data_IF_196176994966
#
_entry.id   IF_196176994966
#
_cell.length_a   1.000
_cell.length_b   1.000
_cell.length_c   1.000
_cell.angle_alpha   90.00
_cell.angle_beta   90.00
_cell.angle_gamma   90.00
#
_symmetry.space_group_name_H-M   'P 1'
#
loop_
_entity.id
_entity.type
_entity.pdbx_description
1 polymer ?
#
# COMPACT_ATOMS: atom_id res chain seq x y z
N UNK A 1 -24.82 -25.53 -33.22
CA UNK A 1 -23.81 -25.57 -32.57
C UNK A 1 -23.90 -25.30 -31.06
N UNK A 2 -23.35 -25.78 -30.10
CA UNK A 2 -23.83 -25.35 -28.78
C UNK A 2 -23.04 -24.22 -28.04
N UNK A 3 -23.38 -23.20 -28.15
CA UNK A 3 -22.50 -21.94 -27.27
C UNK A 3 -21.23 -22.42 -25.93
N UNK A 4 -20.12 -22.51 -26.06
CA UNK A 4 -19.25 -22.33 -25.02
C UNK A 4 -20.00 -22.51 -24.08
N UNK A 5 -20.01 -23.55 -22.67
CA UNK A 5 -20.59 -23.32 -21.81
C UNK A 5 -19.36 -22.32 -20.98
N UNK A 6 -19.73 -21.20 -20.46
CA UNK A 6 -18.93 -20.40 -19.43
C UNK A 6 -18.00 -20.94 -18.74
N UNK A 7 -17.00 -20.40 -18.52
CA UNK A 7 -16.21 -21.35 -16.95
C UNK A 7 -16.97 -20.05 -15.86
N UNK A 8 -18.02 -21.49 -15.05
CA UNK A 8 -18.25 -21.44 -13.56
C UNK A 8 -17.03 -20.39 -12.66
N UNK A 9 -17.38 -19.59 -11.94
CA UNK A 9 -16.65 -19.09 -10.70
C UNK A 9 -16.00 -20.09 -9.97
N UNK A 10 -14.45 -20.65 -10.25
CA UNK A 10 -13.93 -21.69 -9.60
C UNK A 10 -13.70 -21.92 -8.10
N UNK A 11 -13.82 -22.78 -7.93
CA UNK A 11 -14.00 -23.32 -6.11
C UNK A 11 -12.88 -22.34 -4.74
N UNK A 12 -11.69 -21.65 -5.76
CA UNK A 12 -10.73 -20.96 -4.94
C UNK A 12 -11.33 -19.60 -4.97
N UNK A 13 -11.76 -19.16 -6.37
CA UNK A 13 -12.31 -18.10 -6.51
C UNK A 13 -13.78 -17.56 -5.37
N UNK A 14 -14.39 -18.67 -5.43
CA UNK A 14 -15.57 -18.83 -4.75
C UNK A 14 -14.67 -18.63 -2.91
N UNK A 15 -13.85 -19.16 -2.56
CA UNK A 15 -13.29 -18.80 -0.91
C UNK A 15 -12.46 -17.56 -1.31
N UNK A 16 -11.76 -17.49 -1.91
CA UNK A 16 -11.16 -15.95 -1.99
C UNK A 16 -12.53 -14.80 -1.70
N UNK A 17 -13.67 -14.49 -2.71
CA UNK A 17 -14.05 -13.90 -2.60
C UNK A 17 -14.90 -14.33 -0.82
N UNK A 18 -15.02 -15.06 -0.54
CA UNK A 18 -15.84 -15.79 0.88
C UNK A 18 -15.19 -15.16 1.91
N UNK A 19 -13.73 -15.32 1.70
CA UNK A 19 -12.44 -14.78 2.72
C UNK A 19 -12.78 -13.26 2.96
N UNK A 20 -12.95 -12.67 1.70
CA UNK A 20 -12.56 -10.94 1.65
C UNK A 20 -14.23 -10.62 2.24
N UNK A 21 -14.99 -11.21 2.25
CA UNK A 21 -16.44 -10.88 2.77
C UNK A 21 -16.46 -10.88 4.34
N UNK A 22 -15.97 -11.98 5.10
CA UNK A 22 -15.35 -12.25 6.23
C UNK A 22 -14.67 -11.21 6.96
N UNK A 23 -13.45 -10.80 6.31
CA UNK A 23 -12.65 -9.89 6.66
C UNK A 23 -13.24 -8.48 6.89
N UNK A 24 -14.27 -8.25 5.74
CA UNK A 24 -14.50 -6.85 5.88
C UNK A 24 -15.36 -6.69 6.84
N UNK A 25 -15.98 -7.83 7.44
CA UNK A 25 -17.62 -7.93 8.16
C UNK A 25 -16.59 -7.69 10.00
N UNK A 26 -15.54 -8.59 9.64
CA UNK A 26 -14.70 -8.36 11.05
C UNK A 26 -14.61 -7.26 11.65
N UNK A 27 -13.75 -6.11 10.15
CA UNK A 27 -12.83 -5.26 10.64
C UNK A 27 -13.60 -4.39 10.64
N UNK A 28 -15.13 -4.05 10.86
CA UNK A 28 -15.55 -2.85 10.48
C UNK A 28 -16.25 -2.07 11.97
N UNK A 29 -15.13 -1.15 12.64
CA UNK A 29 -15.61 -0.63 13.88
C UNK A 29 -16.60 0.34 13.76
N UNK A 30 -17.00 1.23 12.56
CA UNK A 30 -18.06 2.23 11.98
C UNK A 30 -18.96 1.76 10.80
N UNK A 31 -19.91 2.31 11.03
CA UNK A 31 -20.60 2.03 9.63
C UNK A 31 -20.23 2.60 8.44
N UNK A 32 -19.81 2.11 7.57
CA UNK A 32 -19.40 2.65 6.11
C UNK A 32 -20.45 3.73 5.46
N UNK A 33 -19.36 5.03 4.95
CA UNK A 33 -20.15 5.70 4.45
C UNK A 33 -21.31 5.59 3.44
N UNK A 34 -22.34 5.72 3.14
CA UNK A 34 -23.57 6.04 2.04
C UNK A 34 -22.97 6.00 0.60
N UNK A 35 -22.10 7.24 0.59
CA UNK A 35 -21.28 7.74 -0.66
C UNK A 35 -20.38 6.18 -1.16
N UNK A 36 -18.88 5.97 -0.18
CA UNK A 36 -18.61 4.57 -0.81
C UNK A 36 -19.19 3.84 -1.12
N UNK A 37 -20.51 3.34 -0.41
CA UNK A 37 -21.29 1.93 -0.46
C UNK A 37 -21.88 2.60 -1.80
N UNK A 38 -22.23 3.82 -2.10
CA UNK A 38 -23.03 3.53 -3.61
C UNK A 38 -22.13 3.47 -4.60
N UNK A 39 -20.76 3.86 -4.87
CA UNK A 39 -19.76 3.82 -5.31
C UNK A 39 -19.05 2.80 -5.76
N UNK A 40 -19.05 1.63 -4.95
CA UNK A 40 -18.94 0.11 -4.82
C UNK A 40 -19.83 -0.31 -5.37
N UNK A 41 -21.15 -0.38 -5.53
CA UNK A 41 -22.04 -0.65 -6.18
C UNK A 41 -22.05 -0.23 -7.54
N UNK A 42 -22.27 0.75 -7.97
CA UNK A 42 -22.08 1.45 -9.28
C UNK A 42 -21.06 0.69 -9.82
N UNK A 43 -20.05 0.60 -9.73
CA UNK A 43 -18.67 -0.10 -10.31
C UNK A 43 -18.88 -1.97 -10.07
N UNK A 44 -19.27 -2.19 -9.25
CA UNK A 44 -19.71 -3.34 -9.09
C UNK A 44 -20.77 -3.84 -10.36
N UNK A 45 -21.67 -2.99 -10.25
CA UNK A 45 -22.60 -3.02 -11.46
C UNK A 45 -21.79 -3.08 -13.08
N UNK A 46 -20.96 -2.28 -13.01
CA UNK A 46 -20.01 -1.60 -14.62
C UNK A 46 -19.37 -3.30 -14.49
N UNK A 47 -18.60 -3.98 -13.26
CA UNK A 47 -17.65 -4.44 -14.00
C UNK A 47 -18.53 -5.99 -14.42
N UNK A 48 -19.51 -6.41 -13.99
CA UNK A 48 -20.10 -7.48 -14.05
C UNK A 48 -21.05 -7.34 -15.55
N UNK A 49 -21.47 -6.43 -16.14
CA UNK A 49 -22.22 -5.91 -17.00
C UNK A 49 -21.86 -6.62 -18.59
N UNK A 50 -20.65 -6.88 -18.60
CA UNK A 50 -20.29 -7.35 -20.11
C UNK A 50 -19.86 -9.38 -19.53
N UNK A 51 -19.51 -9.47 -18.15
CA UNK A 51 -19.53 -10.80 -17.76
C UNK A 51 -18.23 -10.89 -17.97
N UNK A 52 -16.94 -10.01 -18.15
CA UNK A 52 -15.63 -10.37 -17.77
C UNK A 52 -14.75 -9.37 -17.44
N UNK A 53 -14.35 -9.49 -15.96
CA UNK A 53 -13.85 -9.00 -15.62
C UNK A 53 -12.28 -8.03 -15.50
N UNK A 54 -12.24 -7.10 -16.22
CA UNK A 54 -10.60 -6.30 -16.74
C UNK A 54 -10.11 -6.01 -15.25
N UNK A 55 -9.06 -5.74 -15.32
CA UNK A 55 -7.99 -5.48 -14.46
C UNK A 55 -8.12 -4.32 -13.97
N UNK A 56 -8.70 -3.17 -14.86
CA UNK A 56 -8.98 -1.89 -14.74
C UNK A 56 -10.48 -1.71 -13.78
N UNK A 57 -10.98 -2.69 -14.06
CA UNK A 57 -12.40 -2.52 -13.55
C UNK A 57 -11.88 -3.38 -11.75
N UNK A 58 -10.98 -4.12 -11.94
CA UNK A 58 -10.93 -4.87 -10.86
C UNK A 58 -10.59 -3.90 -9.62
N UNK A 59 -9.14 -3.01 -10.10
CA UNK A 59 -8.70 -1.86 -9.40
C UNK A 59 -9.08 -1.13 -9.14
N UNK A 60 -10.44 -0.59 -9.82
CA UNK A 60 -11.63 0.40 -9.39
C UNK A 60 -12.37 -0.39 -8.44
N UNK A 61 -12.67 -1.37 -8.23
CA UNK A 61 -13.48 -2.18 -7.30
C UNK A 61 -12.79 -2.46 -5.82
N UNK A 62 -10.93 -2.29 -5.86
CA UNK A 62 -10.49 -2.51 -4.98
C UNK A 62 -10.46 -1.49 -4.36
N UNK A 63 -9.94 0.18 -4.85
CA UNK A 63 -10.61 1.21 -4.52
C UNK A 63 -11.18 1.41 -3.84
N UNK A 64 -12.64 0.79 -4.30
CA UNK A 64 -13.89 1.16 -3.60
C UNK A 64 -14.04 0.46 -2.28
N UNK A 65 -13.26 -0.82 -1.98
CA UNK A 65 -13.27 -1.30 -1.00
C UNK A 65 -12.20 -1.24 -0.03
N UNK A 66 -11.22 0.03 -0.42
CA UNK A 66 -9.92 0.87 0.71
C UNK A 66 -10.85 2.06 0.78
N UNK A 67 -11.79 2.45 -0.02
CA UNK A 67 -12.34 3.35 0.32
C UNK A 67 -13.14 3.53 1.44
N UNK A 68 -14.08 2.49 1.47
CA UNK A 68 -14.67 1.75 2.47
C UNK A 68 -14.18 1.37 3.58
N UNK A 69 -13.37 0.78 3.40
CA UNK A 69 -12.39 0.40 4.73
C UNK A 69 -11.80 1.71 5.64
N UNK A 70 -11.54 2.74 4.69
CA UNK A 70 -10.92 4.25 5.74
C UNK A 70 -12.35 4.75 6.21
N UNK A 71 -13.37 4.67 5.62
CA UNK A 71 -14.75 5.43 6.20
C UNK A 71 -15.08 4.75 7.24
N UNK A 72 -14.55 3.27 6.96
CA UNK A 72 -14.97 2.59 8.44
C UNK A 72 -14.06 2.26 9.47
N UNK A 73 -13.23 3.35 9.37
CA UNK A 73 -12.21 2.77 10.80
C UNK A 73 -11.28 1.78 10.43
N UNK A 74 -11.31 1.56 9.53
CA UNK A 74 -10.21 -0.42 9.38
C UNK A 74 -9.18 0.29 10.06
N UNK A 75 -8.21 -0.83 10.54
CA UNK A 75 -7.09 -0.71 11.00
C UNK A 75 -6.00 -1.12 9.70
N UNK A 76 -5.21 -0.24 9.76
CA UNK A 76 -3.69 -0.79 8.89
C UNK A 76 -2.93 -2.22 8.75
N UNK A 77 -3.87 -3.33 10.06
CA UNK A 77 -3.47 -4.40 9.59
C UNK A 77 -4.42 -5.19 9.16
N UNK A 78 -5.49 -4.91 9.09
CA UNK A 78 -7.19 -5.08 8.46
C UNK A 78 -6.70 -5.00 6.80
N UNK A 79 -6.82 -3.82 6.86
CA UNK A 79 -6.32 -3.21 5.35
C UNK A 79 -5.86 -3.88 4.76
N UNK A 80 -4.43 -4.71 5.58
CA UNK A 80 -3.12 -5.47 4.81
C UNK A 80 -4.24 -7.08 4.32
N UNK A 81 -5.22 -7.23 5.27
CA UNK A 81 -5.68 -8.55 4.95
C UNK A 81 -6.91 -8.44 3.89
N UNK A 82 -7.54 -7.53 3.79
CA UNK A 82 -8.29 -6.77 2.80
C UNK A 82 -7.76 -7.12 1.51
N UNK A 83 -6.51 -6.64 1.37
CA UNK A 83 -5.50 -6.62 0.16
C UNK A 83 -4.97 -7.72 -0.56
N UNK A 84 -4.45 -8.43 0.56
CA UNK A 84 -4.31 -9.85 0.21
C UNK A 84 -4.92 -10.71 -0.41
N UNK A 85 -6.45 -10.87 -0.07
CA UNK A 85 -7.60 -11.56 -0.53
C UNK A 85 -7.83 -10.88 -1.80
N UNK A 86 -7.94 -9.88 -2.21
CA UNK A 86 -7.68 -8.93 -3.53
C UNK A 86 -7.06 -9.66 -4.70
N UNK A 87 -5.31 -9.63 -4.29
CA UNK A 87 -4.66 -9.96 -4.72
C UNK A 87 -4.68 -11.38 -5.06
N UNK A 88 -5.35 -12.41 -4.06
CA UNK A 88 -5.56 -13.55 -4.21
C UNK A 88 -6.68 -13.89 -5.45
N UNK A 89 -7.75 -13.25 -5.62
CA UNK A 89 -8.98 -13.04 -6.46
C UNK A 89 -8.41 -13.09 -7.56
N UNK A 90 -7.34 -11.56 -7.80
CA UNK A 90 -6.74 -11.28 -9.25
C UNK A 90 -6.28 -12.67 -10.01
N UNK A 91 -5.14 -13.13 -9.27
CA UNK A 91 -4.67 -14.14 -9.15
C UNK A 91 -5.47 -15.47 -9.52
N UNK A 92 -6.20 -15.98 -9.05
CA UNK A 92 -7.41 -16.73 -8.91
C UNK A 92 -8.15 -16.67 -10.44
N UNK A 93 -8.30 -15.49 -10.55
CA UNK A 93 -9.16 -15.00 -11.87
C UNK A 93 -8.17 -14.66 -13.09
N UNK A 94 -6.92 -14.84 -13.07
CA UNK A 94 -6.39 -15.20 -14.43
C UNK A 94 -5.76 -13.63 -14.61
N UNK A 95 -6.35 -12.82 -14.17
CA UNK A 95 -6.09 -11.19 -14.60
C UNK A 95 -4.92 -10.63 -15.27
N UNK A 96 -4.73 -10.05 -16.35
CA UNK A 96 -4.02 -9.33 -16.91
C UNK A 96 -2.86 -8.87 -15.64
N UNK A 97 -1.85 -8.98 -16.06
CA UNK A 97 -0.37 -7.96 -14.98
C UNK A 97 -0.44 -6.80 -15.49
N UNK A 98 -0.54 -5.78 -15.70
CA UNK A 98 -0.07 -4.38 -15.86
C UNK A 98 1.26 -3.94 -15.02
N UNK A 99 1.88 -2.98 -15.64
CA UNK A 99 2.95 -2.54 -14.64
C UNK A 99 2.88 -0.89 -14.20
N UNK A 100 2.06 -0.09 -13.76
CA UNK A 100 1.78 0.95 -13.05
C UNK A 100 2.25 2.11 -12.55
N UNK A 101 2.39 3.07 -12.93
CA UNK A 101 2.48 4.21 -11.98
C UNK A 101 1.48 4.71 -11.27
N UNK A 102 1.58 4.75 -9.83
CA UNK A 102 0.51 5.22 -9.05
C UNK A 102 1.34 6.46 -8.36
N UNK A 103 1.04 7.68 -7.76
CA UNK A 103 0.94 8.68 -7.12
C UNK A 103 0.29 9.40 -6.64
N UNK A 104 0.66 9.15 -5.48
CA UNK A 104 -0.73 9.78 -4.24
C UNK A 104 -0.88 11.23 -4.49
N UNK A 105 -1.79 12.12 -3.65
CA UNK A 105 -2.10 13.45 -3.49
C UNK A 105 -1.29 14.03 -2.62
N UNK A 106 -1.87 15.09 -2.17
CA UNK A 106 -1.01 15.44 -0.99
C UNK A 106 -1.75 15.62 0.76
N UNK A 107 -2.72 14.37 0.90
CA UNK A 107 -3.50 13.99 1.97
C UNK A 107 -3.35 12.69 1.77
N UNK A 108 -3.48 11.97 3.30
CA UNK A 108 -3.25 10.63 3.51
C UNK A 108 -3.92 9.95 2.41
N UNK A 109 -3.26 8.59 1.46
CA UNK A 109 -3.72 8.03 0.36
C UNK A 109 -3.58 6.76 0.54
N UNK A 110 -4.16 5.92 0.14
CA UNK A 110 -4.03 4.15 0.11
C UNK A 110 -4.12 3.93 -1.55
N UNK A 111 -2.68 3.30 -1.71
CA UNK A 111 -1.81 3.12 -2.99
C UNK A 111 -2.08 1.38 -2.91
N UNK A 112 -2.33 0.78 -3.94
CA UNK A 112 -2.71 -0.92 -4.25
C UNK A 112 -2.70 -1.30 -5.71
N UNK A 113 -1.27 -1.17 -5.85
CA UNK A 113 0.02 -1.66 -7.48
C UNK A 113 -1.20 -2.65 -8.12
N UNK A 114 -1.46 -3.48 -7.33
CA UNK A 114 -2.86 -4.98 -7.57
C UNK A 114 -1.69 -6.11 -8.21
N UNK A 115 -1.16 -6.39 -9.55
CA UNK A 115 -0.84 -7.54 -10.15
C UNK A 115 0.13 -6.67 -11.27
N UNK A 116 1.43 -7.02 -11.28
CA UNK A 116 2.34 -6.53 -12.10
C UNK A 116 3.48 -5.96 -10.98
N UNK A 117 4.50 -5.16 -12.41
CA UNK A 117 6.06 -4.89 -11.36
C UNK A 117 4.84 -3.21 -11.12
N UNK A 118 4.60 -2.44 -10.15
CA UNK A 118 4.00 -1.17 -9.65
C UNK A 118 4.99 -0.66 -9.45
N UNK A 119 4.87 0.67 -9.61
CA UNK A 119 5.46 1.76 -8.95
C UNK A 119 5.02 3.20 -8.08
N UNK A 120 4.85 2.71 -6.87
CA UNK A 120 4.47 3.73 -5.96
C UNK A 120 4.54 4.53 -5.34
N UNK A 121 3.86 5.68 -5.27
CA UNK A 121 4.67 7.05 -4.67
C UNK A 121 3.65 7.72 -3.84
N UNK A 122 3.64 7.52 -2.47
CA UNK A 122 2.15 7.86 -1.97
C UNK A 122 2.66 9.45 -2.02
N UNK A 123 4.03 9.77 -1.66
CA UNK A 123 3.81 11.33 -1.60
C UNK A 123 3.42 12.57 -2.67
N UNK A 124 2.98 12.18 -3.76
CA UNK A 124 2.98 12.85 -4.59
C UNK A 124 3.84 13.34 -5.74
N UNK A 125 3.84 14.72 -6.46
CA UNK A 125 5.06 15.37 -6.84
C UNK A 125 5.41 16.64 -6.72
N UNK A 126 4.69 16.75 -4.74
CA UNK A 126 4.83 18.32 -4.90
C UNK A 126 6.08 17.74 -3.22
N UNK A 127 6.56 19.13 -2.78
CA UNK A 127 7.43 19.34 -2.13
C UNK A 127 7.56 18.40 -0.58
N UNK A 128 7.69 17.02 -0.57
CA UNK A 128 7.71 16.09 0.61
C UNK A 128 6.70 15.88 1.51
N UNK A 129 5.50 16.13 1.04
CA UNK A 129 4.72 15.48 2.22
C UNK A 129 5.13 15.63 3.71
N UNK A 130 4.67 16.68 4.24
CA UNK A 130 4.49 16.80 5.25
C UNK A 130 3.00 16.85 6.13
N UNK A 131 3.11 16.39 7.07
CA UNK A 131 1.43 15.72 8.01
C UNK A 131 0.85 14.75 6.83
N UNK A 132 0.88 13.95 6.41
CA UNK A 132 0.10 12.51 5.71
C UNK A 132 1.14 11.21 6.23
N UNK A 133 0.00 10.33 6.46
CA UNK A 133 0.29 9.24 6.24
C UNK A 133 0.13 8.11 5.26
N UNK A 134 0.70 7.63 4.22
CA UNK A 134 0.58 7.29 3.24
C UNK A 134 -0.02 5.30 3.15
N UNK A 135 -0.42 4.72 3.17
CA UNK A 135 -0.26 2.98 2.69
C UNK A 135 -0.72 2.70 1.42
N UNK A 136 0.71 2.23 1.13
CA UNK A 136 1.71 1.38 -0.26
C UNK A 136 1.24 -0.17 -0.04
N UNK A 137 0.57 -0.58 -1.07
CA UNK A 137 0.89 -2.44 -1.04
C UNK A 137 0.87 -2.55 -2.75
N UNK A 138 2.33 -2.72 -2.93
CA UNK A 138 2.52 -3.45 -4.08
C UNK A 138 1.51 -4.44 -4.70
N UNK A 139 1.30 -5.48 -4.13
CA UNK A 139 0.52 -6.75 -4.55
C UNK A 139 1.56 -7.74 -4.87
N UNK A 140 0.93 -7.84 -6.19
CA UNK A 140 1.97 -9.05 -6.84
C UNK A 140 2.80 -8.45 -8.07
N UNK A 141 4.10 -8.72 -7.82
CA UNK A 141 5.34 -8.62 -8.56
C UNK A 141 6.28 -7.78 -8.35
N UNK A 142 7.47 -7.18 -9.20
CA UNK A 142 8.50 -6.97 -8.71
C UNK A 142 8.34 -5.33 -8.45
N UNK A 143 7.76 -4.60 -7.00
CA UNK A 143 7.22 -3.31 -6.65
C UNK A 143 8.37 -2.37 -6.33
N UNK A 144 8.31 -0.95 -6.61
CA UNK A 144 8.95 0.18 -6.37
C UNK A 144 7.97 0.89 -5.28
N UNK A 145 8.53 0.95 -4.41
CA UNK A 145 8.34 1.69 -3.22
C UNK A 145 8.96 3.11 -2.86
N UNK A 146 8.63 4.29 -3.45
CA UNK A 146 8.99 5.29 -3.89
C UNK A 146 9.11 6.58 -2.44
N UNK A 147 9.73 6.44 -1.27
CA UNK A 147 10.18 7.19 -0.02
C UNK A 147 11.41 8.21 -0.03
N UNK A 148 11.69 8.51 -1.16
CA UNK A 148 12.50 9.43 -1.54
C UNK A 148 13.36 9.56 -2.90
N UNK A 149 13.74 10.34 -3.66
CA UNK A 149 14.34 10.79 -4.90
C UNK A 149 15.75 11.48 -5.17
N UNK A 150 15.91 11.74 -5.98
CA UNK A 150 17.34 12.46 -6.17
C UNK A 150 17.72 13.62 -5.26
N UNK A 151 16.80 14.28 -4.94
CA UNK A 151 16.68 15.37 -4.05
C UNK A 151 16.02 15.69 -2.19
N UNK A 152 15.69 15.03 -2.46
CA UNK A 152 15.14 14.90 -0.79
C UNK A 152 14.64 13.20 0.23
N UNK A 153 14.48 13.09 1.01
CA UNK A 153 13.78 12.12 1.75
C UNK A 153 12.55 12.40 1.68
N UNK A 154 11.89 11.77 1.72
CA UNK A 154 9.54 12.42 1.67
C UNK A 154 9.82 11.90 2.89
N UNK A 155 8.56 12.96 3.04
CA UNK A 155 8.12 12.52 4.89
C UNK A 155 8.82 12.65 6.17
N UNK A 156 9.39 14.04 5.74
CA UNK A 156 10.60 14.46 6.72
C UNK A 156 10.64 15.81 6.56
N UNK A 157 9.29 17.06 7.73
CA UNK A 157 9.03 18.01 8.08
C UNK A 157 10.52 18.54 8.37
N UNK A 158 11.31 18.38 8.62
CA UNK A 158 12.40 18.90 9.25
C UNK A 158 12.83 19.21 10.57
N UNK A 159 11.87 18.54 11.21
CA UNK A 159 11.44 18.76 12.40
C UNK A 159 12.26 18.27 13.86
N UNK A 160 12.33 18.47 14.97
CA UNK A 160 12.36 17.40 15.95
C UNK A 160 11.20 16.58 16.61
N UNK A 161 11.28 15.75 16.21
CA UNK A 161 10.03 14.74 16.72
C UNK A 161 10.54 13.31 16.60
N UNK A 162 9.26 12.15 16.81
CA UNK A 162 9.18 10.96 16.40
C UNK A 162 9.02 10.45 15.22
N UNK A 163 8.60 11.39 14.23
CA UNK A 163 8.13 11.20 13.40
C UNK A 163 6.80 10.85 12.85
N UNK A 164 5.89 10.91 14.45
CA UNK A 164 4.66 10.04 13.89
C UNK A 164 3.06 10.78 13.16
N UNK A 165 3.85 12.28 12.83
CA UNK A 165 2.41 12.87 11.68
C UNK A 165 2.86 12.69 10.12
N UNK A 166 4.12 11.87 9.88
CA UNK A 166 3.88 11.81 8.49
C UNK A 166 4.83 10.86 8.29
N UNK A 167 4.67 9.66 7.46
CA UNK A 167 5.06 8.63 7.07
C UNK A 167 4.68 7.53 5.97
N UNK A 168 5.48 6.98 5.36
CA UNK A 168 4.89 5.97 4.62
C UNK A 168 4.48 4.67 5.25
N UNK A 169 3.42 3.80 4.92
CA UNK A 169 3.30 2.54 5.48
C UNK A 169 3.27 1.68 4.12
N UNK A 170 4.42 1.04 4.17
CA UNK A 170 4.63 -0.45 3.10
C UNK A 170 3.71 -1.49 3.85
N UNK A 171 2.68 -2.04 3.49
CA UNK A 171 2.07 -3.23 3.48
C UNK A 171 2.17 -4.70 3.52
N UNK A 172 3.17 -4.65 2.21
CA UNK A 172 3.36 -5.90 1.60
C UNK A 172 4.81 -6.39 1.66
N UNK A 173 5.71 -5.67 1.78
CA UNK A 173 7.21 -5.62 1.29
C UNK A 173 8.17 -6.87 1.32
N UNK A 174 8.25 -7.69 0.43
CA UNK A 174 9.09 -8.73 0.01
C UNK A 174 10.20 -8.11 0.20
N UNK A 175 11.46 -8.55 0.79
CA UNK A 175 12.69 -7.82 0.01
C UNK A 175 13.34 -8.97 -0.62
N UNK A 176 13.33 -9.56 -1.14
CA UNK A 176 13.54 -10.37 -2.50
C UNK A 176 13.26 -10.00 -3.82
N UNK A 177 11.63 -9.45 -3.78
CA UNK A 177 11.03 -9.01 -5.05
C UNK A 177 11.12 -7.42 -5.01
N UNK A 178 10.96 -7.03 -4.16
CA UNK A 178 10.52 -5.87 -3.95
C UNK A 178 11.32 -4.83 -3.32
N UNK A 179 11.16 -3.66 -4.26
CA UNK A 179 12.69 -2.19 -4.00
C UNK A 179 11.69 -1.49 -2.80
N UNK A 180 12.76 -0.84 -1.93
CA UNK A 180 11.90 0.60 -1.48
C UNK A 180 13.02 1.62 -1.44
N UNK A 181 12.44 2.48 -2.63
CA UNK A 181 13.69 3.73 -2.91
C UNK A 181 13.63 4.68 -1.55
N UNK A 182 14.99 4.99 -1.21
CA UNK A 182 15.09 6.22 -0.42
C UNK A 182 16.07 7.13 -0.60
N UNK A 183 16.11 8.55 -0.63
CA UNK A 183 17.03 9.48 -0.59
C UNK A 183 18.57 9.09 -0.20
N UNK A 184 19.89 9.81 -0.58
CA UNK A 184 21.03 9.63 -0.10
C UNK A 184 21.46 8.40 -0.01
N UNK A 185 22.08 7.59 1.39
CA UNK A 185 22.74 6.73 1.63
C UNK A 185 22.06 5.62 2.65
N UNK A 186 22.56 4.52 2.64
CA UNK A 186 21.83 3.29 3.66
C UNK A 186 22.89 4.31 4.82
N UNK A 187 23.87 4.80 5.23
CA UNK A 187 24.22 5.96 6.26
C UNK A 187 23.72 6.25 7.01
N UNK A 188 22.67 7.15 6.08
CA UNK A 188 21.85 8.15 6.63
C UNK A 188 20.56 7.48 7.30
N UNK A 189 20.65 6.62 7.15
CA UNK A 189 19.66 5.76 7.66
C UNK A 189 19.50 4.63 8.79
N UNK A 190 18.48 4.35 9.97
CA UNK A 190 18.43 3.22 10.70
C UNK A 190 17.12 2.26 10.69
N UNK A 191 17.25 0.99 10.64
CA UNK A 191 16.06 0.60 11.08
C UNK A 191 16.15 0.18 12.37
N UNK A 192 14.98 0.52 13.15
CA UNK A 192 15.07 0.31 14.15
C UNK A 192 13.08 -0.14 14.37
N UNK A 193 13.28 -0.89 15.70
CA UNK A 193 11.68 -0.59 16.14
C UNK A 193 10.65 0.53 16.45
N UNK A 194 9.10 0.13 16.10
CA UNK A 194 8.02 1.17 15.76
C UNK A 194 8.25 1.72 17.29
N UNK A 195 7.61 3.16 17.34
CA UNK A 195 7.10 3.51 18.27
C UNK A 195 5.55 2.36 18.82
N UNK A 196 5.63 2.47 20.41
CA UNK A 196 4.60 2.05 21.13
C UNK A 196 3.15 2.70 20.76
N UNK A 197 3.14 3.69 20.33
CA UNK A 197 2.49 4.92 19.97
C UNK A 197 1.62 4.42 18.87
N UNK A 198 2.34 3.77 17.41
CA UNK A 198 1.61 3.46 16.44
C UNK A 198 0.98 2.07 16.43
N UNK A 199 0.65 1.43 17.70
CA UNK A 199 0.29 0.31 17.88
C UNK A 199 0.12 -0.61 16.86
N UNK A 200 1.55 -1.08 15.67
CA UNK A 200 1.46 -1.87 14.58
C UNK A 200 2.86 -2.66 15.11
N UNK A 201 3.06 -3.73 14.52
CA UNK A 201 4.56 -4.28 14.56
C UNK A 201 4.90 -4.07 13.02
N UNK A 202 6.07 -3.78 13.40
CA UNK A 202 6.99 -3.83 11.79
C UNK A 202 8.69 -3.71 12.27
N UNK A 203 9.11 -2.85 11.29
CA UNK A 203 10.42 -1.77 11.42
C UNK A 203 10.08 -0.72 10.68
N UNK A 204 10.62 0.20 11.71
CA UNK A 204 10.53 2.02 11.52
C UNK A 204 11.83 2.16 10.27
N UNK A 205 11.88 2.80 9.28
CA UNK A 205 12.73 3.54 8.76
C UNK A 205 13.02 5.12 8.93
N UNK A 206 13.84 5.38 9.51
CA UNK A 206 14.51 6.33 10.18
C UNK A 206 15.91 7.26 9.67
N UNK A 207 15.42 8.35 8.66
CA UNK A 207 15.98 9.08 8.49
C UNK A 207 17.14 10.01 9.60
N UNK A 208 18.35 10.01 9.54
CA UNK A 208 18.72 10.53 10.34
C UNK A 208 19.78 11.77 10.32
N UNK A 209 19.79 11.99 9.33
CA UNK A 209 20.31 13.58 8.63
C UNK A 209 21.54 13.64 8.85
N UNK A 210 22.76 12.39 9.87
CA UNK A 210 23.77 12.41 10.57
C UNK A 210 23.82 12.61 12.07
N UNK A 211 22.64 12.86 12.32
CA UNK A 211 22.19 12.71 13.62
C UNK A 211 21.55 11.34 14.66
N UNK A 212 22.69 10.57 15.54
CA UNK A 212 22.07 9.23 15.65
C UNK A 212 21.35 9.02 16.89
N UNK A 213 20.82 10.37 17.02
CA UNK A 213 20.08 10.13 19.03
C UNK A 213 18.77 9.98 18.73
N UNK A 214 18.40 9.00 19.21
CA UNK A 214 16.71 8.43 18.93
C UNK A 214 16.17 9.53 18.73
N UNK A 215 16.11 10.54 19.72
CA UNK A 215 15.01 11.73 19.85
C UNK A 215 15.61 12.87 18.53
N UNK A 216 16.04 12.51 17.54
CA UNK A 216 16.48 13.69 16.69
C UNK A 216 16.62 12.81 15.16
N UNK A 217 15.50 11.59 15.12
CA UNK A 217 15.45 10.51 14.09
C UNK A 217 14.08 10.60 13.34
N UNK A 218 13.69 11.03 12.24
CA UNK A 218 12.38 11.17 11.56
C UNK A 218 12.02 9.91 10.62
N UNK A 219 11.03 9.52 11.26
CA UNK A 219 10.27 8.38 11.17
C UNK A 219 10.00 8.93 9.28
N UNK A 220 10.32 8.27 8.79
CA UNK A 220 10.11 8.30 7.09
C UNK A 220 9.09 7.08 6.48
N UNK A 221 9.30 6.13 6.69
CA UNK A 221 8.47 4.78 6.70
C UNK A 221 8.47 3.64 8.09
N UNK A 222 7.53 3.09 7.76
CA UNK A 222 7.12 1.75 8.17
C UNK A 222 6.78 0.73 7.23
N UNK A 223 7.40 -0.40 7.49
CA UNK A 223 7.66 -1.66 6.93
C UNK A 223 6.81 -2.66 8.05
N UNK A 224 5.00 -2.74 7.69
CA UNK A 224 4.48 -3.39 8.72
C UNK A 224 4.75 -5.29 7.96
N UNK A 225 4.45 -5.28 9.76
CA UNK A 225 4.83 -7.02 9.96
C UNK A 225 6.34 -7.47 9.68
N UNK A 226 7.00 -6.82 9.22
CA UNK A 226 8.18 -7.34 8.95
C UNK A 226 9.77 -7.09 9.71
N UNK A 227 10.34 -7.61 10.23
CA UNK A 227 11.59 -7.11 11.18
C UNK A 227 12.96 -7.68 10.35
N UNK A 228 13.38 -6.43 9.83
CA UNK A 228 14.05 -5.50 8.73
C UNK A 228 15.90 -5.65 9.86
N UNK A 229 16.58 -6.30 9.16
CA UNK A 229 17.94 -6.15 9.95
C UNK A 229 18.61 -5.20 9.08
N UNK A 230 18.65 -5.22 7.82
CA UNK A 230 19.76 -4.74 6.84
C UNK A 230 18.77 -3.98 5.93
N UNK A 231 19.86 -3.46 4.86
CA UNK A 231 18.60 -2.58 3.45
C UNK A 231 18.91 -3.42 2.50
N UNK A 232 18.51 -4.81 2.73
CA UNK A 232 18.25 -5.76 1.65
C UNK A 232 16.86 -5.29 0.96
N UNK A 233 16.67 -5.34 -0.81
CA UNK A 233 15.78 -4.71 -1.23
C UNK A 233 15.43 -3.17 -1.29
N UNK A 234 16.63 -2.39 -0.70
CA UNK A 234 16.40 -0.69 -0.62
C UNK A 234 17.35 -0.33 -2.07
N UNK A 235 17.00 0.59 -2.51
CA UNK A 235 17.59 1.24 -3.61
C UNK A 235 17.67 2.60 -2.73
N UNK A 236 18.97 3.54 -2.66
CA UNK A 236 19.47 4.54 -2.90
C UNK A 236 19.98 5.84 -3.86
N UNK A 237 18.33 6.96 -4.21
CA UNK A 237 18.69 8.06 -5.11
C UNK A 237 19.77 8.84 -4.31
N UNK A 238 20.68 8.83 -5.53
CA UNK A 238 21.75 9.87 -5.15
C UNK A 238 21.90 11.38 -5.79
N UNK A 239 21.73 12.68 -4.83
CA UNK A 239 22.20 13.96 -5.66
C UNK A 239 22.73 13.85 -6.71
N UNK A 240 22.32 14.28 -7.89
CA UNK A 240 23.03 15.05 -9.08
C UNK A 240 23.88 16.43 -8.66
N UNK A 241 24.65 15.68 -8.37
CA UNK A 241 26.37 16.61 -8.62
C UNK A 241 26.68 17.92 -9.86
#
# INVERSE_FOLDING_TARGET
MAKPSRPKISEAQKQNIQKLITDLQNSVDQPASEESIGQLKADFKSAISDRQLTQAEFKTLANDLLEIAESAGITPDEARTVLYDLQDIGQASRLPRTDDLLTGTSQNDILWGGLGQDTLNGAGSDDASMGEIDYLCGGGGKDIFILGDTTQSFYNDGKTGAGLTDYAVVLDFNAKQDTIQLFGSAADYVLAALPSELAVTGTGIYYTAGSWAAAARELVGVVLGANLSNFSGFSFAQPVS
#
